data_IF_280479398167
#
_entry.id   IF_280479398167
#
_cell.length_a   1.000
_cell.length_b   1.000
_cell.length_c   1.000
_cell.angle_alpha   90.00
_cell.angle_beta   90.00
_cell.angle_gamma   90.00
#
_symmetry.space_group_name_H-M   'P 1'
#
loop_
_entity.id
_entity.type
_entity.pdbx_description
1 polymer ?
#
# COMPACT_ATOMS: atom_id res chain seq x y z
N UNK A 1 -22.12 -5.16 2.75
CA UNK A 1 -22.80 -4.31 1.40
C UNK A 1 -21.92 -3.12 1.61
N UNK A 2 -21.06 -3.11 0.47
CA UNK A 2 -20.02 -2.25 0.34
C UNK A 2 -20.77 -0.83 0.05
N UNK A 3 -20.28 0.31 -0.09
CA UNK A 3 -20.73 1.43 0.36
C UNK A 3 -21.53 1.98 -1.14
N UNK A 4 -20.51 2.09 -2.34
CA UNK A 4 -21.14 1.85 -3.47
C UNK A 4 -22.55 1.38 -3.58
N UNK A 5 -22.75 -0.06 -3.33
CA UNK A 5 -23.95 -0.88 -3.29
C UNK A 5 -24.92 -0.53 -2.88
N UNK A 6 -24.44 -0.26 -0.95
CA UNK A 6 -25.69 0.58 -0.28
C UNK A 6 -26.06 1.98 -0.89
N UNK A 7 -25.38 2.81 -1.72
CA UNK A 7 -25.82 3.89 -2.55
C UNK A 7 -26.67 4.24 -3.33
N UNK A 8 -26.37 2.67 -4.41
CA UNK A 8 -27.07 2.72 -5.82
C UNK A 8 -28.69 2.15 -4.99
N UNK A 9 -28.28 1.06 -3.86
CA UNK A 9 -30.17 0.77 -3.32
C UNK A 9 -30.29 2.55 -2.63
N UNK A 10 -29.78 2.95 -1.89
CA UNK A 10 -30.51 4.12 -1.69
C UNK A 10 -30.80 5.32 -2.33
N UNK A 11 -29.85 5.34 -3.24
CA UNK A 11 -30.56 6.37 -4.57
C UNK A 11 -31.96 5.84 -5.41
N UNK A 12 -31.41 4.59 -5.55
CA UNK A 12 -33.10 3.98 -6.34
C UNK A 12 -34.50 3.89 -5.16
N UNK A 13 -34.41 3.93 -4.09
CA UNK A 13 -34.97 4.12 -3.33
C UNK A 13 -36.03 5.34 -3.13
N UNK A 14 -34.98 6.42 -2.95
CA UNK A 14 -35.03 7.75 -3.39
C UNK A 14 -35.86 8.43 -4.44
N UNK A 15 -35.36 8.04 -5.08
CA UNK A 15 -35.84 8.10 -6.77
C UNK A 15 -37.45 7.84 -6.94
N UNK A 16 -37.36 6.53 -6.17
CA UNK A 16 -38.58 5.71 -6.44
C UNK A 16 -39.95 6.81 -5.41
N UNK A 17 -39.44 7.06 -4.42
CA UNK A 17 -40.08 7.25 -3.24
C UNK A 17 -40.65 8.93 -3.49
N UNK A 18 -40.02 9.64 -4.85
CA UNK A 18 -39.62 10.64 -4.65
C UNK A 18 -39.95 11.08 -6.31
N UNK A 19 -40.95 10.03 -6.80
CA UNK A 19 -41.03 10.11 -8.43
C UNK A 19 -41.36 11.79 -8.84
N UNK A 20 -40.00 11.88 -9.88
CA UNK A 20 -40.83 13.24 -10.92
C UNK A 20 -39.98 14.43 -9.90
N UNK A 21 -39.09 14.10 -8.78
CA UNK A 21 -38.66 15.39 -8.87
C UNK A 21 -36.67 14.52 -8.38
N UNK A 22 -36.10 15.78 -8.89
CA UNK A 22 -34.36 15.52 -8.88
C UNK A 22 -34.01 15.51 -7.87
N UNK A 23 -33.40 14.41 -7.91
CA UNK A 23 -32.10 14.54 -6.56
C UNK A 23 -30.92 14.22 -7.37
N UNK A 24 -30.27 15.48 -7.08
CA UNK A 24 -28.87 15.73 -7.41
C UNK A 24 -27.36 15.12 -6.54
N UNK A 25 -26.79 14.26 -7.55
CA UNK A 25 -25.50 13.15 -7.06
C UNK A 25 -24.63 14.06 -7.90
N UNK A 26 -23.54 14.98 -6.88
CA UNK A 26 -22.56 14.68 -7.93
C UNK A 26 -20.92 14.49 -6.82
N UNK A 27 -20.06 13.63 -7.51
CA UNK A 27 -18.95 13.25 -7.58
C UNK A 27 -18.17 13.73 -8.34
N UNK A 28 -17.15 14.72 -7.81
CA UNK A 28 -15.84 15.23 -8.58
C UNK A 28 -14.79 14.91 -7.64
N UNK A 29 -13.53 15.21 -8.63
CA UNK A 29 -12.08 15.41 -7.80
C UNK A 29 -11.97 17.22 -7.54
N UNK A 30 -11.13 17.60 -6.67
CA UNK A 30 -10.49 18.73 -6.35
C UNK A 30 -8.93 18.66 -6.36
N UNK A 31 -8.44 19.78 -5.97
CA UNK A 31 -7.01 19.84 -5.72
C UNK A 31 -6.38 18.89 -5.06
N UNK A 32 -4.95 18.50 -5.43
CA UNK A 32 -4.53 17.35 -4.58
C UNK A 32 -5.22 15.86 -5.34
N UNK A 33 -5.59 15.79 -6.22
CA UNK A 33 -6.65 14.05 -6.77
C UNK A 33 -7.43 13.99 -5.52
N UNK A 34 -8.23 14.98 -4.80
CA UNK A 34 -9.15 14.38 -3.83
C UNK A 34 -10.36 14.52 -4.21
N UNK A 35 -11.25 14.02 -3.48
CA UNK A 35 -12.79 13.53 -3.75
C UNK A 35 -13.22 14.34 -3.30
N UNK A 36 -14.66 14.73 -3.58
CA UNK A 36 -15.40 15.65 -3.36
C UNK A 36 -17.06 15.22 -3.70
N UNK A 37 -17.95 14.57 -2.62
CA UNK A 37 -18.94 14.20 -2.86
C UNK A 37 -20.10 15.26 -2.37
N UNK A 38 -21.51 15.26 -3.20
CA UNK A 38 -22.53 16.36 -3.06
C UNK A 38 -23.58 15.88 -3.20
N UNK A 39 -24.17 15.75 -2.07
CA UNK A 39 -25.73 14.74 -2.28
C UNK A 39 -26.49 16.07 -1.72
N UNK A 40 -27.74 16.17 -3.26
CA UNK A 40 -29.14 16.77 -2.41
C UNK A 40 -30.18 16.71 -1.82
N UNK A 41 -30.13 17.13 -0.64
CA UNK A 41 -31.22 16.36 -0.11
C UNK A 41 -32.58 17.09 0.49
N UNK A 42 -32.54 18.01 -0.65
CA UNK A 42 -34.33 19.16 -0.43
C UNK A 42 -35.18 17.62 -0.11
N UNK A 43 -35.26 16.98 -1.43
CA UNK A 43 -36.36 16.32 -2.06
C UNK A 43 -36.10 15.62 -1.05
N UNK A 44 -35.83 14.57 0.13
CA UNK A 44 -35.75 13.75 0.33
C UNK A 44 -36.34 14.02 1.90
N UNK A 45 -36.83 12.73 2.98
CA UNK A 45 -36.97 12.93 4.06
C UNK A 45 -35.77 13.74 5.13
N UNK A 46 -34.67 14.02 4.54
CA UNK A 46 -33.52 14.30 5.16
C UNK A 46 -33.09 15.92 4.80
N UNK A 47 -34.08 16.69 4.05
CA UNK A 47 -33.92 17.68 4.00
C UNK A 47 -33.96 18.88 5.19
N UNK A 48 -34.51 18.08 6.76
CA UNK A 48 -34.26 18.55 7.71
C UNK A 48 -33.26 18.49 8.65
N UNK A 49 -32.24 17.12 8.23
CA UNK A 49 -31.14 17.15 8.82
C UNK A 49 -29.97 17.89 9.06
N UNK A 50 -29.49 18.10 9.99
CA UNK A 50 -28.24 19.08 10.38
C UNK A 50 -27.42 18.16 11.05
N UNK A 51 -26.26 18.09 10.43
CA UNK A 51 -25.16 17.66 11.39
C UNK A 51 -23.53 18.40 10.91
N UNK A 52 -23.32 18.72 12.78
CA UNK A 52 -21.90 19.50 12.64
C UNK A 52 -21.12 18.49 12.13
N UNK A 53 -20.26 19.60 11.29
CA UNK A 53 -19.02 19.24 10.53
C UNK A 53 -17.90 18.25 11.41
N UNK A 54 -17.97 17.17 10.88
CA UNK A 54 -16.92 16.58 11.07
C UNK A 54 -15.22 16.02 10.27
N UNK A 55 -14.10 16.33 10.91
CA UNK A 55 -13.26 16.25 10.13
C UNK A 55 -12.15 15.62 10.88
N UNK A 56 -11.23 14.75 10.23
CA UNK A 56 -9.56 14.72 10.63
C UNK A 56 -8.75 15.18 9.49
N UNK A 57 -7.88 15.17 9.91
CA UNK A 57 -6.63 16.12 8.87
C UNK A 57 -5.14 15.66 9.81
N UNK A 58 -4.68 14.20 9.78
CA UNK A 58 -3.79 13.39 10.23
C UNK A 58 -3.11 13.60 9.55
N UNK A 59 -3.06 14.09 7.91
CA UNK A 59 -2.02 14.39 6.89
C UNK A 59 -2.39 14.49 5.69
N UNK A 60 -1.56 15.40 5.04
CA UNK A 60 -2.02 15.28 3.20
C UNK A 60 -2.74 14.53 2.66
N UNK A 61 -2.36 13.06 2.82
CA UNK A 61 -2.65 12.19 2.18
C UNK A 61 -3.78 11.02 3.14
N UNK A 62 -4.23 11.54 4.56
CA UNK A 62 -4.82 11.05 5.23
C UNK A 62 -5.76 11.91 6.42
N UNK A 63 -6.91 12.46 5.15
CA UNK A 63 -7.56 13.70 5.60
C UNK A 63 -9.22 13.32 5.50
N UNK A 64 -10.24 13.85 5.82
CA UNK A 64 -11.74 13.91 5.36
C UNK A 64 -12.44 15.29 5.98
N UNK A 65 -13.34 15.46 5.73
CA UNK A 65 -14.11 16.68 6.02
C UNK A 65 -15.37 16.18 5.54
N UNK A 66 -16.56 16.05 6.68
CA UNK A 66 -18.10 15.81 5.83
C UNK A 66 -18.73 16.56 6.94
N UNK A 67 -20.01 17.03 6.32
CA UNK A 67 -21.43 18.03 7.26
C UNK A 67 -22.66 17.22 6.72
N UNK A 68 -23.31 17.93 6.85
CA UNK A 68 -24.96 18.19 6.41
C UNK A 68 -25.20 19.56 6.62
N UNK A 69 -25.49 20.28 5.70
CA UNK A 69 -25.46 21.87 5.88
C UNK A 69 -26.45 22.19 4.43
N UNK A 70 -27.69 22.82 4.81
CA UNK A 70 -28.20 24.27 3.85
C UNK A 70 -28.90 22.54 3.00
N UNK A 71 -29.34 21.46 3.63
CA UNK A 71 -30.18 20.62 3.04
C UNK A 71 -29.06 19.62 1.70
N UNK A 72 -27.91 19.71 2.34
CA UNK A 72 -27.32 18.93 1.25
C UNK A 72 -25.67 18.27 2.27
N UNK A 73 -25.50 17.12 1.68
CA UNK A 73 -24.49 16.66 2.36
C UNK A 73 -23.55 17.11 2.00
N UNK A 74 -22.09 17.35 2.27
CA UNK A 74 -20.97 17.59 1.26
C UNK A 74 -20.06 17.27 1.99
N UNK A 75 -18.81 16.58 1.86
CA UNK A 75 -17.96 15.60 2.35
C UNK A 75 -16.57 15.34 1.09
N UNK A 76 -15.62 15.80 1.88
CA UNK A 76 -14.18 15.85 0.89
C UNK A 76 -13.49 15.30 1.80
N UNK A 77 -12.51 14.40 0.81
CA UNK A 77 -11.51 13.54 1.41
C UNK A 77 -10.23 13.23 -0.04
N UNK A 78 -9.36 12.89 0.91
CA UNK A 78 -7.68 12.43 -0.07
C UNK A 78 -8.31 11.36 -1.18
N UNK A 79 -7.45 11.30 -2.22
CA UNK A 79 -7.82 10.47 -3.17
C UNK A 79 -8.16 8.93 -3.22
N UNK A 80 -8.08 8.42 -1.67
CA UNK A 80 -7.98 6.82 -1.62
C UNK A 80 -9.75 6.90 -0.64
N UNK A 81 -10.73 8.39 -0.51
CA UNK A 81 -11.55 7.80 0.52
C UNK A 81 -12.88 8.16 -0.09
N UNK A 82 -13.17 8.07 -1.43
CA UNK A 82 -14.41 7.88 -2.62
C UNK A 82 -15.59 7.17 -1.59
N UNK A 83 -14.84 6.30 -1.55
CA UNK A 83 -15.77 5.01 -0.77
C UNK A 83 -16.56 5.21 0.85
N UNK A 84 -15.26 5.68 1.38
CA UNK A 84 -15.27 6.40 2.79
C UNK A 84 -16.38 7.65 3.11
N UNK A 85 -16.12 8.41 2.01
CA UNK A 85 -17.02 9.74 2.23
C UNK A 85 -18.61 9.03 2.05
N UNK A 86 -18.97 8.30 0.97
CA UNK A 86 -20.39 7.52 0.66
C UNK A 86 -20.97 6.61 2.35
N UNK A 87 -19.71 6.61 2.51
CA UNK A 87 -20.35 5.53 4.24
C UNK A 87 -20.70 6.50 5.32
N UNK A 88 -19.81 8.04 5.42
CA UNK A 88 -20.01 9.08 6.24
C UNK A 88 -21.64 9.20 6.06
N UNK A 89 -21.89 9.40 4.39
CA UNK A 89 -23.19 10.06 4.53
C UNK A 89 -24.17 8.97 5.22
N UNK A 90 -24.39 7.76 4.65
CA UNK A 90 -24.66 6.47 5.40
C UNK A 90 -25.01 7.17 7.27
N UNK A 91 -23.73 7.07 7.39
CA UNK A 91 -23.33 6.88 9.13
C UNK A 91 -24.50 8.31 9.49
N UNK A 92 -24.29 8.91 8.62
CA UNK A 92 -24.86 10.43 9.31
C UNK A 92 -26.95 10.41 8.93
N UNK A 93 -27.10 9.52 8.17
CA UNK A 93 -28.88 9.37 8.39
C UNK A 93 -28.91 8.27 9.06
N UNK A 94 -28.10 7.85 10.04
CA UNK A 94 -29.34 6.68 11.36
C UNK A 94 -29.34 5.60 10.53
N UNK A 95 -28.80 4.70 9.30
CA UNK A 95 -28.68 3.88 9.24
C UNK A 95 -27.80 2.72 9.54
N UNK A 96 -27.54 2.88 10.89
CA UNK A 96 -27.01 1.85 11.77
C UNK A 96 -26.97 0.30 11.83
N UNK A 97 -27.24 0.02 10.44
CA UNK A 97 -27.05 -1.62 10.34
C UNK A 97 -25.81 -1.98 10.17
N UNK A 98 -25.42 -2.18 11.58
CA UNK A 98 -23.38 -2.64 11.37
C UNK A 98 -22.83 -1.01 11.56
N UNK A 99 -21.85 -0.75 12.61
CA UNK A 99 -20.96 0.06 12.87
C UNK A 99 -19.80 -0.76 11.97
N UNK A 100 -19.55 -0.05 10.84
CA UNK A 100 -18.09 -0.52 9.69
C UNK A 100 -17.40 0.07 10.41
N UNK A 101 -16.43 -1.62 11.39
CA UNK A 101 -15.41 -1.16 11.23
C UNK A 101 -14.62 -1.11 9.99
N UNK A 102 -14.81 0.39 9.44
CA UNK A 102 -13.13 0.28 8.91
C UNK A 102 -11.88 -0.33 9.23
N UNK A 103 -11.75 -1.12 8.72
CA UNK A 103 -10.61 -1.78 9.00
C UNK A 103 -9.56 -0.68 8.16
N UNK A 104 -8.76 0.02 9.53
CA UNK A 104 -8.03 0.97 9.30
C UNK A 104 -7.17 1.28 7.74
N UNK A 105 -6.50 1.48 7.48
CA UNK A 105 -5.91 1.87 5.72
C UNK A 105 -4.97 3.06 6.09
N UNK A 106 -3.86 2.50 6.77
CA UNK A 106 -2.71 3.55 7.11
C UNK A 106 -1.32 3.43 6.40
N UNK A 107 -1.75 3.01 5.32
CA UNK A 107 -0.39 3.08 4.26
C UNK A 107 -0.42 4.24 3.56
N UNK A 108 -0.77 5.30 3.40
CA UNK A 108 -0.77 6.63 3.80
C UNK A 108 -0.53 7.79 4.44
N UNK A 109 -0.37 6.84 6.00
CA UNK A 109 -0.09 7.81 6.96
C UNK A 109 1.54 7.87 7.18
N UNK A 110 1.63 9.56 7.53
CA UNK A 110 2.94 10.00 7.25
C UNK A 110 4.32 9.23 8.22
N UNK A 111 3.57 8.17 9.12
CA UNK A 111 4.60 7.93 9.60
C UNK A 111 4.95 6.76 8.89
N UNK A 112 4.09 5.89 8.22
CA UNK A 112 4.53 4.78 7.54
C UNK A 112 4.83 5.12 6.26
N UNK A 113 4.87 6.10 5.30
CA UNK A 113 4.81 7.13 4.28
C UNK A 113 6.69 7.11 4.39
N UNK A 114 6.73 8.09 5.54
CA UNK A 114 8.41 8.36 6.11
C UNK A 114 9.32 7.13 6.08
N UNK A 115 8.50 6.05 6.83
CA UNK A 115 9.43 4.72 6.93
C UNK A 115 9.60 3.86 5.12
N UNK A 116 8.52 3.58 4.62
CA UNK A 116 9.00 3.71 3.17
C UNK A 116 9.69 4.58 2.44
N UNK A 117 9.76 5.90 2.37
CA UNK A 117 10.25 6.63 1.18
C UNK A 117 11.29 7.66 2.09
N UNK A 118 12.20 7.74 3.07
CA UNK A 118 12.79 8.00 3.61
C UNK A 118 14.14 7.79 2.79
N UNK A 119 15.09 8.94 2.21
CA UNK A 119 16.25 8.81 1.74
C UNK A 119 15.74 8.24 0.38
N UNK A 120 14.59 7.95 -0.20
CA UNK A 120 14.55 7.05 -1.22
C UNK A 120 15.42 7.42 -2.96
N UNK A 121 15.97 8.50 -2.42
CA UNK A 121 16.93 8.79 -3.74
C UNK A 121 18.69 8.45 -3.38
N UNK A 122 18.69 7.57 -2.39
CA UNK A 122 19.86 7.26 -1.74
C UNK A 122 19.61 5.39 -1.97
N UNK A 123 18.42 5.08 -1.84
CA UNK A 123 17.98 3.76 -1.66
C UNK A 123 16.85 3.44 -3.02
N UNK A 124 17.10 1.82 -3.00
CA UNK A 124 16.10 1.44 -4.08
C UNK A 124 14.98 0.58 -3.35
N UNK A 125 14.28 0.76 -3.15
CA UNK A 125 12.78 0.16 -2.22
C UNK A 125 12.07 -0.45 -2.89
N UNK A 126 11.85 -1.66 -2.00
CA UNK A 126 10.65 -2.85 -2.62
C UNK A 126 9.99 -3.02 -1.51
N UNK A 127 8.49 -3.36 -1.83
CA UNK A 127 7.59 -3.70 -1.06
C UNK A 127 6.87 -5.60 -1.27
N UNK A 128 7.25 -6.28 -0.17
CA UNK A 128 6.20 -7.54 0.30
C UNK A 128 5.27 -7.86 0.67
N UNK A 129 4.40 -7.89 0.15
CA UNK A 129 2.95 -8.22 1.27
C UNK A 129 3.07 -9.32 1.67
N UNK A 130 2.36 -9.69 2.60
CA UNK A 130 2.59 -11.41 3.55
C UNK A 130 1.39 -10.92 4.69
N UNK A 131 0.07 -12.00 4.73
CA UNK A 131 -0.39 -12.10 5.91
C UNK A 131 -0.06 -12.75 7.00
N UNK A 132 0.96 -13.60 7.16
CA UNK A 132 1.54 -14.23 8.07
C UNK A 132 2.35 -12.97 9.13
N UNK A 133 2.20 -12.64 10.34
CA UNK A 133 2.95 -12.06 11.37
C UNK A 133 4.19 -12.68 11.52
N UNK A 134 4.08 -14.46 11.83
CA UNK A 134 5.19 -14.97 11.52
C UNK A 134 6.19 -15.10 10.69
N UNK A 135 5.76 -15.10 9.37
CA UNK A 135 6.57 -14.75 8.19
C UNK A 135 7.25 -13.32 8.04
N UNK A 136 6.36 -12.34 8.62
CA UNK A 136 7.23 -11.22 8.58
C UNK A 136 8.41 -10.60 9.47
N UNK A 137 7.93 -12.02 10.62
CA UNK A 137 9.20 -11.50 11.66
C UNK A 137 10.36 -12.69 11.33
N UNK A 138 10.08 -14.14 10.18
CA UNK A 138 10.57 -14.71 9.96
C UNK A 138 11.72 -14.07 8.74
N UNK A 139 11.22 -13.06 7.99
CA UNK A 139 12.16 -12.36 6.84
C UNK A 139 13.19 -10.95 7.64
N UNK A 140 12.28 -10.76 8.41
CA UNK A 140 12.96 -9.38 9.34
C UNK A 140 14.49 -10.74 10.09
N UNK A 141 14.25 -11.79 10.69
CA UNK A 141 15.55 -12.39 10.78
C UNK A 141 16.36 -13.05 9.90
N UNK A 142 15.87 -13.94 8.98
CA UNK A 142 16.69 -14.26 7.95
C UNK A 142 16.81 -14.35 6.34
N UNK A 143 16.18 -13.09 6.55
CA UNK A 143 15.87 -12.30 5.31
C UNK A 143 14.59 -12.94 3.79
N UNK A 144 15.01 -12.82 3.09
CA UNK A 144 13.31 -12.85 2.31
C UNK A 144 13.94 -13.87 1.02
N UNK A 145 13.04 -14.89 0.79
CA UNK A 145 13.58 -16.12 0.32
C UNK A 145 12.41 -15.82 -0.98
N UNK A 146 12.81 -16.07 -2.01
CA UNK A 146 12.41 -15.88 -3.62
C UNK A 146 12.97 -17.00 -4.36
N UNK A 147 12.02 -17.65 -4.87
CA UNK A 147 12.43 -18.16 -6.58
C UNK A 147 11.81 -17.70 -7.64
N UNK A 148 12.35 -18.39 -8.88
CA UNK A 148 11.98 -17.75 -9.95
C UNK A 148 12.47 -16.11 -10.64
N UNK A 149 12.14 -14.87 -9.95
CA UNK A 149 12.26 -13.62 -10.32
C UNK A 149 12.01 -12.81 -8.44
N UNK A 150 12.65 -11.72 -8.09
CA UNK A 150 12.47 -11.10 -6.94
C UNK A 150 11.29 -9.99 -7.23
N UNK A 151 10.81 -9.39 -8.87
CA UNK A 151 10.04 -8.19 -9.06
C UNK A 151 8.80 -9.55 -9.16
N UNK A 152 8.37 -10.87 -9.12
CA UNK A 152 7.53 -11.38 -8.98
C UNK A 152 6.62 -11.47 -7.39
N UNK A 153 7.69 -11.34 -6.32
CA UNK A 153 7.52 -11.60 -5.03
C UNK A 153 7.76 -10.35 -4.18
N UNK A 154 7.79 -9.16 -4.66
CA UNK A 154 8.39 -7.84 -4.31
C UNK A 154 7.84 -6.78 -5.26
N UNK A 155 7.72 -5.67 -4.93
CA UNK A 155 7.39 -4.59 -5.80
C UNK A 155 8.27 -3.23 -5.32
N UNK A 156 9.25 -2.88 -6.80
CA UNK A 156 10.19 -2.07 -6.58
C UNK A 156 9.12 -0.54 -5.96
N UNK A 157 9.05 0.15 -5.21
CA UNK A 157 8.87 1.50 -5.10
C UNK A 157 8.91 2.83 -5.96
N UNK A 158 8.08 3.32 -6.66
CA UNK A 158 7.86 5.12 -7.21
C UNK A 158 7.49 5.93 -6.74
N UNK A 159 8.37 7.65 -6.19
CA UNK A 159 7.61 8.12 -5.25
C UNK A 159 6.42 9.05 -5.81
N UNK A 160 6.17 7.87 -6.55
CA UNK A 160 4.32 8.26 -7.23
C UNK A 160 3.64 8.42 -6.63
N UNK A 161 2.41 8.97 -5.75
CA UNK A 161 1.46 8.59 -5.16
C UNK A 161 0.25 7.90 -5.99
N UNK A 162 0.23 7.92 -7.04
CA UNK A 162 -0.78 7.16 -8.43
C UNK A 162 -0.15 5.66 -8.28
N UNK A 163 1.20 5.66 -8.68
CA UNK A 163 1.64 3.93 -8.59
C UNK A 163 1.74 3.56 -7.12
N UNK A 164 1.98 4.11 -5.90
CA UNK A 164 1.88 3.24 -4.50
C UNK A 164 0.37 3.13 -4.62
N UNK A 165 -0.51 3.85 -4.87
CA UNK A 165 -2.02 3.32 -4.34
C UNK A 165 -2.72 1.98 -5.56
N UNK A 166 -2.09 2.37 -6.39
CA UNK A 166 -2.50 1.12 -7.19
C UNK A 166 -1.77 -0.01 -7.15
N UNK A 167 -0.17 -0.33 -6.61
CA UNK A 167 0.15 -1.03 -5.91
C UNK A 167 -0.12 -1.51 -4.72
N UNK A 168 -0.61 -0.83 -4.16
CA UNK A 168 -1.18 -1.15 -2.42
C UNK A 168 -2.61 -1.66 -3.05
N UNK A 169 -3.08 -1.60 -3.77
CA UNK A 169 -4.91 -1.65 -4.04
C UNK A 169 -4.67 -2.67 -4.35
N UNK A 170 -3.65 -3.10 -5.35
CA UNK A 170 -3.54 -4.95 -6.36
C UNK A 170 -2.79 -5.58 -4.70
N UNK A 171 -1.88 -5.44 -4.46
CA UNK A 171 -0.72 -6.11 -3.31
C UNK A 171 -1.81 -6.55 -1.87
N UNK A 172 -2.44 -5.70 -1.42
CA UNK A 172 -3.21 -5.49 -0.49
C UNK A 172 -3.86 -6.64 0.25
N UNK A 173 -4.47 -7.37 -0.75
CA UNK A 173 -5.35 -9.00 -0.95
C UNK A 173 -3.91 -10.00 -0.59
N UNK A 174 -2.91 -9.57 -0.30
CA UNK A 174 -2.00 -11.08 -0.26
C UNK A 174 -1.79 -11.14 1.73
N UNK A 175 -2.19 -9.25 2.21
CA UNK A 175 -1.72 -9.81 3.57
C UNK A 175 -1.64 -8.55 4.29
N UNK A 176 -2.04 -8.02 5.29
CA UNK A 176 -2.06 -7.10 5.77
C UNK A 176 -0.24 -6.36 6.77
N UNK A 177 0.38 -7.28 6.40
CA UNK A 177 2.14 -7.04 7.05
C UNK A 177 2.51 -6.49 5.52
N UNK A 178 3.63 -5.35 5.44
CA UNK A 178 4.38 -5.06 4.37
C UNK A 178 5.28 -4.77 4.93
N UNK A 179 6.34 -5.90 4.52
CA UNK A 179 7.84 -6.04 4.15
C UNK A 179 8.68 -4.68 3.67
N UNK A 180 9.38 -3.72 3.78
CA UNK A 180 10.20 -2.80 3.30
C UNK A 180 11.76 -3.35 3.71
N UNK A 181 12.24 -3.40 2.01
CA UNK A 181 13.52 -3.66 1.81
C UNK A 181 14.13 -2.48 1.58
N UNK A 182 15.38 -1.96 1.47
CA UNK A 182 16.14 -0.90 0.94
C UNK A 182 17.45 -1.41 0.57
N UNK A 183 17.67 -1.43 -0.39
CA UNK A 183 19.25 -1.43 -0.98
C UNK A 183 19.93 -0.40 -1.46
N UNK A 184 21.14 -0.11 -1.24
CA UNK A 184 21.64 1.14 -1.27
C UNK A 184 22.07 1.63 -3.01
N UNK A 185 21.81 2.43 -3.21
CA UNK A 185 21.65 2.93 -5.42
C UNK A 185 23.39 2.31 -5.03
N UNK A 186 24.46 2.63 -4.40
CA UNK A 186 25.88 2.32 -4.46
C UNK A 186 25.95 1.02 -4.47
N UNK A 187 25.42 -0.13 -4.04
CA UNK A 187 25.56 -1.54 -3.56
C UNK A 187 24.89 -1.64 -4.55
N UNK A 188 23.57 -1.64 -5.00
CA UNK A 188 23.36 -2.07 -6.17
C UNK A 188 23.91 -2.21 -7.74
N UNK A 189 24.52 -0.52 -8.02
CA UNK A 189 25.49 -0.28 -9.35
C UNK A 189 26.40 -0.91 -9.49
N UNK A 190 27.66 -0.81 -7.76
CA UNK A 190 28.48 -1.88 -7.55
C UNK A 190 28.25 -3.06 -8.40
N UNK A 191 27.05 -3.76 -8.03
CA UNK A 191 27.01 -5.27 -8.49
C UNK A 191 26.34 -5.57 -10.10
N UNK A 192 25.40 -4.53 -9.95
CA UNK A 192 25.10 -4.05 -11.31
C UNK A 192 26.28 -4.16 -12.47
N UNK A 193 27.22 -3.25 -12.09
CA UNK A 193 28.42 -2.86 -13.35
C UNK A 193 29.51 -4.24 -13.11
N UNK A 194 29.30 -5.21 -12.30
CA UNK A 194 30.32 -6.30 -11.65
C UNK A 194 29.47 -7.15 -13.09
N UNK A 195 27.70 -7.25 -12.63
CA UNK A 195 27.76 -8.31 -13.64
C UNK A 195 27.13 -8.26 -15.31
N UNK A 196 27.26 -6.45 -15.34
CA UNK A 196 27.17 -6.04 -17.27
C UNK A 196 28.90 -6.64 -17.68
N UNK A 197 29.78 -6.84 -16.76
CA UNK A 197 31.10 -6.80 -16.86
C UNK A 197 31.49 -8.36 -16.93
N UNK A 198 30.62 -9.25 -16.60
CA UNK A 198 30.87 -10.74 -16.83
C UNK A 198 30.18 -11.10 -17.80
N UNK A 199 30.26 -12.75 -17.90
CA UNK A 199 29.30 -13.21 -19.15
C UNK A 199 28.51 -13.72 -18.82
N UNK A 200 27.58 -13.10 -17.54
CA UNK A 200 26.56 -13.71 -16.69
C UNK A 200 25.36 -12.99 -17.86
N UNK A 201 24.76 -13.93 -18.92
CA UNK A 201 23.46 -13.67 -19.21
C UNK A 201 22.56 -14.23 -18.18
N UNK A 202 21.22 -13.08 -17.91
CA UNK A 202 20.07 -13.53 -17.18
C UNK A 202 20.63 -13.69 -15.45
N UNK A 203 21.50 -13.05 -15.21
CA UNK A 203 21.85 -12.88 -13.72
C UNK A 203 21.38 -11.89 -13.45
N UNK A 204 20.32 -11.41 -12.37
CA UNK A 204 19.77 -10.24 -11.37
C UNK A 204 20.25 -9.67 -10.40
N UNK A 205 20.83 -8.93 -9.68
CA UNK A 205 21.60 -8.45 -8.20
C UNK A 205 20.89 -8.78 -7.57
N UNK A 206 20.00 -9.11 -7.28
CA UNK A 206 19.15 -9.91 -6.57
C UNK A 206 19.35 -11.16 -5.61
N UNK A 207 19.91 -11.88 -6.97
CA UNK A 207 20.38 -13.14 -6.84
C UNK A 207 21.58 -13.23 -6.12
N UNK A 208 22.35 -12.30 -6.46
CA UNK A 208 23.71 -11.69 -5.87
C UNK A 208 23.68 -11.74 -4.83
N UNK A 209 22.76 -11.09 -4.13
CA UNK A 209 22.53 -10.39 -2.77
C UNK A 209 21.93 -11.42 -1.83
N UNK A 210 22.65 -12.63 -1.79
CA UNK A 210 22.07 -13.97 -1.21
C UNK A 210 23.32 -13.83 -0.41
N UNK A 211 23.43 -14.30 1.28
CA UNK A 211 24.40 -14.51 1.92
C UNK A 211 24.58 -16.46 2.33
N UNK A 212 23.24 -16.71 1.99
CA UNK A 212 23.18 -18.41 1.97
C UNK A 212 23.32 -18.98 0.20
N UNK A 213 24.21 -20.27 0.13
CA UNK A 213 24.27 -21.14 -0.90
C UNK A 213 22.75 -20.83 -1.47
N UNK A 214 22.16 -20.98 -2.72
CA UNK A 214 20.89 -21.02 -3.08
C UNK A 214 20.85 -22.73 -3.58
N UNK A 215 19.53 -23.13 -3.01
CA UNK A 215 19.44 -24.25 -2.89
C UNK A 215 17.93 -24.78 -3.70
N UNK A 216 18.12 -25.93 -4.59
CA UNK A 216 16.36 -26.41 -4.79
C UNK A 216 15.38 -26.86 -3.98
N UNK A 217 14.37 -26.33 -4.27
CA UNK A 217 13.12 -26.73 -3.06
C UNK A 217 12.64 -27.81 -3.95
N UNK A 218 11.41 -28.65 -3.19
CA UNK A 218 10.69 -29.85 -3.50
C UNK A 218 10.47 -29.68 -5.26
N UNK A 219 10.09 -28.64 -5.94
CA UNK A 219 9.63 -28.86 -7.09
C UNK A 219 10.83 -28.20 -7.71
N UNK A 220 12.09 -28.25 -7.65
CA UNK A 220 13.40 -28.54 -8.25
C UNK A 220 13.69 -26.78 -8.57
N UNK A 221 13.35 -25.68 -8.23
CA UNK A 221 12.91 -24.76 -8.16
C UNK A 221 13.78 -24.13 -7.56
N UNK A 222 14.99 -23.12 -7.81
CA UNK A 222 16.41 -22.50 -6.86
C UNK A 222 15.83 -21.40 -6.54
N UNK A 223 15.94 -21.50 -5.32
CA UNK A 223 15.66 -20.93 -3.72
C UNK A 223 16.87 -19.91 -3.64
N UNK A 224 16.71 -18.39 -3.59
CA UNK A 224 17.95 -17.21 -3.03
C UNK A 224 17.37 -17.29 -1.63
N UNK A 225 17.95 -16.03 -1.09
CA UNK A 225 17.63 -15.58 0.41
C UNK A 225 18.45 -14.10 0.19
N UNK A 226 17.80 -13.26 -0.03
CA UNK A 226 18.21 -11.69 -0.06
C UNK A 226 18.29 -11.54 1.82
N UNK A 227 19.81 -10.81 1.68
CA UNK A 227 20.14 -10.86 3.13
C UNK A 227 19.32 -9.94 3.92
N UNK A 228 19.12 -10.41 5.29
CA UNK A 228 18.20 -9.55 6.08
C UNK A 228 18.68 -8.04 6.58
N UNK A 229 19.71 -8.03 6.69
CA UNK A 229 20.37 -6.39 5.95
C UNK A 229 19.96 -5.46 5.70
N UNK A 230 19.59 -6.06 3.90
CA UNK A 230 18.87 -5.19 3.09
C UNK A 230 17.09 -4.79 3.63
N UNK A 231 16.46 -5.43 4.56
CA UNK A 231 15.38 -5.76 5.22
C UNK A 231 15.34 -4.47 6.30
N UNK A 232 14.82 -3.26 5.83
CA UNK A 232 14.33 -2.22 7.03
C UNK A 232 13.78 -2.65 8.01
N UNK A 233 12.46 -3.40 7.78
CA UNK A 233 11.70 -4.00 9.16
C UNK A 233 10.52 -4.33 7.74
N UNK A 234 9.21 -4.16 8.59
CA UNK A 234 7.79 -4.44 8.54
C UNK A 234 6.69 -3.63 9.23
N UNK A 235 5.75 -3.11 8.29
CA UNK A 235 4.84 -2.40 9.07
C UNK A 235 3.48 -3.28 8.95
N UNK A 236 2.29 -3.24 9.88
CA UNK A 236 0.97 -2.97 9.18
C UNK A 236 -0.02 -2.08 9.22
N UNK A 237 -0.51 -1.91 7.72
CA UNK A 237 -1.38 -1.21 7.71
C UNK A 237 -2.90 -1.31 8.02
N UNK A 238 -2.92 -2.19 8.78
CA UNK A 238 -3.95 -2.17 9.40
C UNK A 238 -3.91 -1.75 10.83
N UNK A 239 -3.13 -1.85 11.34
CA UNK A 239 -2.72 -2.01 12.86
C UNK A 239 -1.87 -0.83 13.52
N UNK A 240 -1.71 0.38 12.34
CA UNK A 240 -0.06 1.44 11.98
C UNK A 240 0.57 0.89 13.14
N UNK A 241 1.34 -0.09 13.08
CA UNK A 241 2.18 -0.93 13.80
C UNK A 241 3.91 -0.86 12.56
N UNK A 242 4.69 -0.38 13.19
CA UNK A 242 6.04 0.14 12.62
C UNK A 242 7.23 -1.19 13.69
N UNK A 243 7.47 -1.57 12.82
CA UNK A 243 8.52 -3.10 13.32
C UNK A 243 10.23 -2.86 12.76
N UNK A 244 10.81 -2.33 13.18
CA UNK A 244 12.35 -2.23 12.92
C UNK A 244 13.11 -3.69 12.76
N UNK A 245 14.07 -3.55 11.86
CA UNK A 245 15.24 -4.37 11.77
C UNK A 245 16.56 -3.78 12.21
N UNK A 246 16.65 -4.33 13.65
CA UNK A 246 18.28 -3.88 13.84
C UNK A 246 19.24 -4.44 12.89
N UNK A 247 19.33 -5.19 12.42
CA UNK A 247 20.38 -5.55 11.57
C UNK A 247 20.52 -4.57 10.19
N UNK A 248 19.22 -3.83 10.11
CA UNK A 248 19.26 -3.20 8.62
C UNK A 248 20.37 -2.47 8.42
N UNK A 249 21.11 -2.56 7.68
CA UNK A 249 22.38 -2.02 6.63
C UNK A 249 22.45 -1.93 5.15
N UNK A 250 21.60 -0.81 4.61
CA UNK A 250 21.43 -0.50 3.12
C UNK A 250 22.47 -0.56 2.68
N UNK A 251 23.24 -0.57 3.25
CA UNK A 251 25.36 -0.64 2.28
C UNK A 251 25.28 -1.84 2.55
N UNK A 252 24.82 -2.83 3.04
CA UNK A 252 25.50 -3.65 3.52
C UNK A 252 25.99 -4.34 2.14
N UNK A 253 27.78 -5.23 2.55
CA UNK A 253 28.94 -5.82 1.32
C UNK A 253 29.24 -6.94 2.00
N UNK A 254 29.07 -7.92 1.32
CA UNK A 254 29.49 -8.94 2.08
C UNK A 254 30.75 -10.09 0.49
N UNK A 255 31.99 -10.37 1.06
CA UNK A 255 32.75 -10.91 -0.08
C UNK A 255 31.80 -12.51 -0.64
N UNK A 256 30.97 -12.91 0.31
CA UNK A 256 29.85 -13.98 -0.05
C UNK A 256 29.33 -13.37 -2.00
N UNK A 257 29.21 -12.45 -1.61
CA UNK A 257 28.18 -11.97 -3.35
C UNK A 257 29.08 -11.61 -3.91
N UNK A 258 30.59 -11.79 -3.94
CA UNK A 258 31.63 -11.85 -4.93
C UNK A 258 31.79 -13.10 -5.12
N UNK A 259 31.45 -13.67 -4.60
CA UNK A 259 31.94 -15.46 -4.78
C UNK A 259 30.70 -15.91 -5.52
N UNK A 260 29.51 -15.42 -4.93
CA UNK A 260 27.60 -15.63 -5.96
C UNK A 260 28.34 -15.98 -7.60
N UNK A 261 28.48 -14.31 -7.50
CA UNK A 261 29.05 -13.74 -9.34
C UNK A 261 29.92 -14.97 -9.48
N UNK A 262 31.22 -15.31 -8.88
CA UNK A 262 32.20 -16.54 -9.39
C UNK A 262 31.62 -17.51 -10.00
N UNK A 263 30.72 -18.26 -9.00
CA UNK A 263 30.03 -19.42 -8.79
C UNK A 263 29.30 -19.56 -10.14
N UNK A 264 28.05 -18.53 -10.35
CA UNK A 264 27.64 -18.63 -11.42
C UNK A 264 28.20 -18.69 -12.87
N UNK A 265 29.53 -17.78 -13.00
CA UNK A 265 30.48 -17.98 -14.53
C UNK A 265 31.01 -18.89 -14.47
N UNK A 266 31.37 -19.89 -13.62
CA UNK A 266 31.61 -20.94 -13.46
C UNK A 266 30.84 -22.42 -14.10
N UNK A 267 29.67 -22.30 -14.23
CA UNK A 267 28.86 -23.33 -14.23
C UNK A 267 28.29 -22.92 -15.94
N UNK A 268 28.82 -22.21 -16.23
CA UNK A 268 29.00 -21.93 -18.15
C UNK A 268 30.10 -22.47 -18.75
#
# INVERSE_FOLDING_TARGET
MENITWFEKWYAEQSYKNFGKKIDIQISTIENSAWKVKFDLKNTKLSKLKVEKIENFNSKFNWFEAEIKNQEFVAKGDFTKLSFLIGQFRSFIGEQGRKYSHKNDYFFDYEIQTFMLENNERFITFLHYTNSNEAAKKIIKTGLKFSYSFDKTTKKVKSNSVDLNYNHYVLKQFGDNVIVICISVDIYQKYLDILKNSNTQDVVVEEILTESTPYLDDDSEKIFTLSNKFVKGYFNYRENEIYNNPEFNPNFDSDIFLKNIKKLTAND
#
